data_IF_259721032404
#
_entry.id   IF_259721032404
#
_cell.length_a   1.000
_cell.length_b   1.000
_cell.length_c   1.000
_cell.angle_alpha   90.00
_cell.angle_beta   90.00
_cell.angle_gamma   90.00
#
_symmetry.space_group_name_H-M   'P 1'
#
loop_
_entity.id
_entity.type
_entity.pdbx_description
1 polymer ?
#
# COMPACT_ATOMS: atom_id res chain seq x y z
N UNK A 1 9.32 -0.84 -18.22
CA UNK A 1 8.17 0.56 -17.42
C UNK A 1 8.81 0.63 -16.31
N UNK A 2 9.33 1.90 -15.56
CA UNK A 2 9.57 1.60 -14.14
C UNK A 2 8.89 2.43 -13.38
N UNK A 3 8.55 2.77 -11.77
CA UNK A 3 8.07 3.26 -11.23
C UNK A 3 8.60 4.88 -10.79
N UNK A 4 9.26 5.24 -11.49
CA UNK A 4 10.05 6.16 -10.41
C UNK A 4 8.93 7.98 -10.71
N UNK A 5 8.22 7.42 -11.97
CA UNK A 5 7.19 8.66 -12.10
C UNK A 5 6.62 8.63 -10.64
N UNK A 6 5.65 7.43 -10.67
CA UNK A 6 4.95 7.38 -9.69
C UNK A 6 5.44 7.86 -8.38
N UNK A 7 6.67 7.09 -7.58
CA UNK A 7 7.44 7.32 -6.78
C UNK A 7 7.58 8.99 -5.96
N UNK A 8 7.90 9.64 -7.48
CA UNK A 8 8.12 11.21 -7.68
C UNK A 8 6.65 11.94 -6.70
N UNK A 9 5.73 11.75 -8.01
CA UNK A 9 4.06 12.10 -7.82
C UNK A 9 4.04 11.74 -6.30
N UNK A 10 3.62 10.36 -5.94
CA UNK A 10 3.31 9.87 -4.38
C UNK A 10 3.95 10.98 -3.33
N UNK A 11 5.03 11.31 -3.35
CA UNK A 11 6.15 12.54 -2.41
C UNK A 11 5.57 14.12 -2.99
N UNK A 12 4.70 14.51 -3.93
CA UNK A 12 4.16 15.30 -4.41
C UNK A 12 5.89 16.39 -5.02
N UNK A 13 6.34 15.64 -5.31
CA UNK A 13 7.99 16.33 -6.32
C UNK A 13 8.12 16.84 -7.45
N UNK A 14 8.51 17.23 -7.56
CA UNK A 14 9.27 18.33 -8.72
C UNK A 14 10.08 17.21 -9.50
N UNK A 15 10.37 17.10 -10.68
CA UNK A 15 11.59 16.56 -11.30
C UNK A 15 12.60 17.42 -11.07
N UNK A 16 12.76 18.28 -10.66
CA UNK A 16 14.01 19.11 -10.19
C UNK A 16 14.55 19.48 -8.77
N UNK A 17 13.46 18.79 -8.27
CA UNK A 17 13.75 18.55 -6.19
C UNK A 17 14.57 17.11 -6.38
N UNK A 18 13.55 16.19 -7.46
CA UNK A 18 14.20 14.72 -6.99
C UNK A 18 15.98 14.67 -7.48
N UNK A 19 16.14 15.39 -8.46
CA UNK A 19 17.00 15.86 -9.69
C UNK A 19 18.20 16.26 -8.35
N UNK A 20 18.21 17.25 -7.66
CA UNK A 20 18.52 17.64 -6.68
C UNK A 20 19.03 17.26 -5.64
N UNK A 21 18.02 15.79 -4.95
CA UNK A 21 18.26 15.09 -4.00
C UNK A 21 19.34 13.72 -4.38
N UNK A 22 19.22 13.72 -5.61
CA UNK A 22 19.68 12.17 -6.63
C UNK A 22 20.97 12.79 -6.81
N UNK A 23 21.19 14.19 -6.77
CA UNK A 23 22.64 14.20 -7.49
C UNK A 23 22.73 14.48 -9.01
N UNK A 24 21.97 14.49 -9.47
CA UNK A 24 21.52 14.16 -11.03
C UNK A 24 21.06 15.49 -11.90
N UNK A 25 20.66 15.53 -13.24
CA UNK A 25 20.10 16.42 -14.27
C UNK A 25 18.32 16.56 -14.07
N UNK A 26 17.38 17.27 -14.13
CA UNK A 26 16.61 17.41 -14.24
C UNK A 26 15.69 16.57 -15.62
N UNK A 27 16.71 16.33 -16.38
CA UNK A 27 16.56 15.59 -18.19
C UNK A 27 16.99 14.40 -17.98
N UNK A 28 17.92 13.86 -16.95
CA UNK A 28 18.02 12.71 -16.79
C UNK A 28 16.90 11.74 -15.91
N UNK A 29 16.19 12.56 -15.33
CA UNK A 29 15.21 11.67 -14.25
C UNK A 29 13.57 11.74 -15.39
N UNK A 30 13.84 12.66 -16.00
CA UNK A 30 13.00 12.93 -17.42
C UNK A 30 12.72 11.81 -18.10
N UNK A 31 14.78 11.32 -18.91
CA UNK A 31 14.68 10.67 -19.47
C UNK A 31 14.22 9.46 -18.66
N UNK A 32 14.83 9.21 -17.75
CA UNK A 32 14.18 7.60 -16.79
C UNK A 32 13.38 7.68 -16.49
N UNK A 33 11.97 8.39 -16.48
CA UNK A 33 10.49 8.36 -16.39
C UNK A 33 9.67 8.16 -17.51
N UNK A 34 10.41 8.61 -18.64
CA UNK A 34 9.58 8.41 -20.19
C UNK A 34 10.30 6.91 -20.38
N UNK A 35 11.35 6.28 -20.05
CA UNK A 35 11.97 5.04 -20.21
C UNK A 35 12.77 4.99 -21.29
N UNK A 36 12.88 6.00 -22.14
CA UNK A 36 14.29 6.66 -22.89
C UNK A 36 15.71 5.85 -22.66
N UNK A 37 16.05 6.24 -21.25
CA UNK A 37 17.08 5.79 -20.59
C UNK A 37 16.92 4.60 -19.41
N UNK A 38 17.66 3.68 -19.56
CA UNK A 38 17.17 2.66 -18.23
C UNK A 38 18.33 3.38 -17.09
N UNK A 39 17.56 3.32 -15.95
CA UNK A 39 18.16 3.41 -14.33
C UNK A 39 18.83 2.33 -13.94
N UNK A 40 20.66 2.36 -14.01
CA UNK A 40 21.26 1.65 -13.69
C UNK A 40 22.34 1.79 -12.77
N UNK A 41 22.92 0.75 -11.94
CA UNK A 41 24.05 1.05 -11.06
C UNK A 41 23.29 1.34 -9.53
N UNK A 42 24.73 2.41 -9.40
CA UNK A 42 24.39 3.63 -8.25
C UNK A 42 23.27 4.39 -8.49
N UNK A 43 22.61 5.03 -9.20
CA UNK A 43 21.45 5.80 -9.53
C UNK A 43 20.38 4.52 -9.11
N UNK A 44 19.93 3.61 -9.41
CA UNK A 44 19.02 2.80 -8.92
C UNK A 44 19.33 2.44 -7.75
N UNK A 45 20.04 2.02 -7.13
CA UNK A 45 20.53 2.07 -5.54
C UNK A 45 19.99 3.40 -4.65
N UNK A 46 20.74 4.36 -5.14
CA UNK A 46 20.37 5.97 -4.36
C UNK A 46 18.81 6.16 -4.72
N UNK A 47 17.97 6.10 -5.79
CA UNK A 47 16.42 5.97 -5.82
C UNK A 47 15.74 4.95 -5.23
N UNK A 48 16.31 3.98 -4.92
CA UNK A 48 15.65 2.78 -4.22
C UNK A 48 16.12 2.93 -2.46
N UNK A 49 16.83 3.48 -2.31
CA UNK A 49 17.24 4.30 -1.04
C UNK A 49 16.34 5.31 -0.33
N UNK A 50 16.51 6.33 -1.46
CA UNK A 50 15.52 7.39 -1.21
C UNK A 50 14.41 7.54 -0.90
N UNK A 51 13.76 6.60 -1.90
CA UNK A 51 12.15 5.92 -1.89
C UNK A 51 11.67 5.47 -0.80
N UNK A 52 12.71 4.45 -0.13
CA UNK A 52 12.58 3.46 0.77
C UNK A 52 11.89 1.75 0.29
N UNK A 53 12.18 1.68 -1.06
CA UNK A 53 11.77 0.77 -2.09
C UNK A 53 12.85 -0.63 -2.46
N UNK A 54 12.42 -1.65 -2.78
CA UNK A 54 13.45 -2.21 -3.46
C UNK A 54 13.55 -1.65 -4.37
N UNK A 55 14.96 -2.35 -4.97
CA UNK A 55 15.71 -2.01 -6.67
C UNK A 55 14.65 -2.71 -7.31
N UNK A 56 13.85 -4.06 -7.68
CA UNK A 56 12.94 -4.19 -8.39
C UNK A 56 11.81 -4.01 -8.30
N UNK A 57 11.65 -3.22 -7.11
CA UNK A 57 10.07 -2.75 -7.10
C UNK A 57 10.44 -1.69 -8.18
N UNK A 58 11.08 -0.36 -7.92
CA UNK A 58 11.43 0.81 -8.68
C UNK A 58 11.85 0.89 -10.14
N UNK A 59 12.75 -0.62 -10.58
CA UNK A 59 12.62 -1.21 -12.03
C UNK A 59 11.48 -1.26 -12.48
N UNK A 60 10.45 -2.32 -11.69
CA UNK A 60 9.03 -2.65 -12.54
C UNK A 60 9.76 -4.24 -12.43
N UNK A 61 10.76 -4.92 -12.12
CA UNK A 61 11.48 -6.30 -12.22
C UNK A 61 10.21 -6.86 -10.67
N UNK A 62 9.88 -6.23 -10.06
CA UNK A 62 8.72 -6.73 -8.73
C UNK A 62 7.66 -7.42 -9.87
N UNK A 63 7.73 -8.62 -10.29
CA UNK A 63 6.60 -8.60 -11.14
C UNK A 63 5.82 -10.25 -10.36
N UNK A 64 5.98 -10.27 -9.42
CA UNK A 64 5.78 -11.72 -8.13
C UNK A 64 5.45 -10.14 -7.07
N UNK A 65 4.35 -10.45 -6.42
CA UNK A 65 4.03 -9.44 -5.13
C UNK A 65 3.17 -8.49 -5.26
N UNK A 66 2.53 -8.19 -6.59
CA UNK A 66 1.52 -7.23 -6.70
C UNK A 66 0.37 -7.28 -5.83
N UNK A 67 -0.21 -6.38 -5.31
CA UNK A 67 -1.28 -6.44 -4.57
C UNK A 67 -2.42 -7.20 -5.38
N UNK A 68 -2.41 -7.43 -6.66
CA UNK A 68 -3.27 -8.41 -7.16
C UNK A 68 -2.86 -9.85 -7.15
N UNK A 69 -1.50 -10.19 -7.02
CA UNK A 69 -1.08 -11.51 -7.21
C UNK A 69 -0.88 -12.05 -5.47
N UNK A 70 -0.86 -11.20 -4.79
CA UNK A 70 -1.21 -11.17 -2.91
C UNK A 70 -2.61 -11.54 -2.88
N UNK A 71 -3.73 -11.20 -3.74
CA UNK A 71 -4.97 -11.69 -3.40
C UNK A 71 -5.39 -12.68 -3.40
N UNK A 72 -4.40 -13.09 -5.07
CA UNK A 72 -4.86 -14.33 -5.69
C UNK A 72 -4.10 -15.81 -4.98
N UNK A 73 -2.91 -15.52 -4.10
CA UNK A 73 -2.37 -15.97 -3.07
C UNK A 73 -3.03 -16.45 -2.32
N UNK A 74 -3.48 -15.52 -1.38
CA UNK A 74 -4.67 -15.20 -0.30
C UNK A 74 -5.89 -15.91 -0.47
N UNK A 75 -6.38 -15.83 -1.57
CA UNK A 75 -7.69 -16.79 -2.14
C UNK A 75 -7.77 -18.53 -2.36
N UNK A 76 -6.30 -18.34 -2.93
CA UNK A 76 -5.86 -19.98 -3.02
C UNK A 76 -5.47 -20.47 -1.74
N UNK A 77 -4.69 -20.01 -0.56
CA UNK A 77 -4.32 -20.36 0.59
C UNK A 77 -5.93 -20.68 1.55
N UNK A 78 -7.14 -19.72 1.13
CA UNK A 78 -8.17 -19.92 1.40
C UNK A 78 -9.03 -20.88 0.97
N UNK A 79 -9.12 -21.14 -0.21
CA UNK A 79 -9.93 -22.44 -0.57
C UNK A 79 -9.18 -23.67 -0.57
N UNK A 80 -7.81 -23.75 -0.04
CA UNK A 80 -7.35 -24.91 0.19
C UNK A 80 -7.21 -25.59 1.78
N UNK A 81 -7.99 -24.46 2.59
CA UNK A 81 -8.65 -24.60 4.02
C UNK A 81 -9.99 -24.81 4.04
N UNK A 82 -11.09 -24.52 2.80
CA UNK A 82 -12.19 -24.58 2.65
C UNK A 82 -12.91 -23.44 3.61
N UNK A 83 -12.29 -22.11 3.45
CA UNK A 83 -12.37 -20.49 4.22
C UNK A 83 -13.54 -20.31 3.65
N UNK A 84 -13.75 -20.32 2.05
CA UNK A 84 -14.31 -19.68 1.07
C UNK A 84 -16.03 -20.84 1.44
N UNK A 85 -16.46 -21.28 2.00
CA UNK A 85 -17.32 -22.45 1.91
C UNK A 85 -17.75 -22.17 3.70
N UNK A 86 -16.96 -21.53 4.23
CA UNK A 86 -17.47 -21.01 5.96
C UNK A 86 -17.98 -20.47 6.24
N UNK A 87 -18.85 -19.90 7.52
CA UNK A 87 -19.17 -19.04 7.66
C UNK A 87 -18.61 -17.60 7.74
N UNK A 88 -19.14 -17.08 6.76
CA UNK A 88 -18.52 -14.98 7.21
C UNK A 88 -18.48 -14.40 8.36
N UNK A 89 -19.19 -14.83 8.90
CA UNK A 89 -19.58 -14.39 10.39
C UNK A 89 -18.35 -14.65 11.55
N UNK A 90 -18.34 -15.93 10.93
CA UNK A 90 -17.06 -16.25 12.23
C UNK A 90 -16.09 -15.73 11.28
N UNK A 91 -15.31 -15.41 9.94
CA UNK A 91 -14.63 -14.93 9.34
C UNK A 91 -14.33 -12.84 10.16
N UNK A 92 -15.77 -12.62 10.13
CA UNK A 92 -16.16 -11.06 10.33
C UNK A 92 -15.48 -11.05 11.56
N UNK A 93 -15.32 -12.18 12.65
CA UNK A 93 -15.17 -12.09 14.37
C UNK A 93 -13.48 -11.92 14.30
N UNK A 94 -12.86 -12.87 13.20
CA UNK A 94 -11.36 -13.13 13.25
C UNK A 94 -10.57 -11.24 12.45
N UNK A 95 -11.42 -10.71 11.69
CA UNK A 95 -11.39 -9.08 11.34
C UNK A 95 -11.70 -8.44 12.34
N UNK A 96 -12.29 -8.31 13.32
CA UNK A 96 -12.40 -7.61 14.43
C UNK A 96 -11.16 -8.03 15.81
N UNK A 97 -10.50 -9.74 15.62
CA UNK A 97 -9.41 -9.64 16.08
C UNK A 97 -8.06 -9.01 15.89
N UNK A 98 -8.06 -8.87 14.88
CA UNK A 98 -6.92 -8.64 13.90
C UNK A 98 -7.31 -6.93 13.80
N UNK A 99 -7.70 -6.54 13.62
CA UNK A 99 -8.28 -4.58 14.06
C UNK A 99 -7.87 -4.37 15.61
N UNK A 100 -8.41 -5.03 16.37
CA UNK A 100 -7.63 -5.46 17.76
C UNK A 100 -6.33 -5.04 18.00
N UNK A 101 -5.44 -5.82 17.23
CA UNK A 101 -3.80 -5.96 17.33
C UNK A 101 -3.85 -4.59 17.07
N UNK A 102 -4.10 -4.19 16.01
CA UNK A 102 -4.18 -2.59 15.40
C UNK A 102 -3.98 -1.38 16.63
N UNK A 103 -4.89 -1.57 17.16
CA UNK A 103 -5.68 -0.83 18.66
C UNK A 103 -4.07 -1.09 19.87
N UNK A 104 -3.93 -2.49 20.09
CA UNK A 104 -3.00 -2.86 20.91
C UNK A 104 -1.69 -2.53 21.04
N UNK A 105 -1.31 -2.16 19.65
CA UNK A 105 0.12 -1.64 19.22
C UNK A 105 0.22 -0.08 19.03
N UNK A 106 -0.96 0.19 18.60
CA UNK A 106 -1.08 1.93 19.15
C UNK A 106 -1.01 2.39 20.49
N UNK A 107 -1.87 1.85 21.30
CA UNK A 107 -2.01 2.14 22.81
C UNK A 107 -1.25 1.40 23.76
N UNK A 108 -0.47 0.48 23.60
CA UNK A 108 0.31 -0.08 24.09
C UNK A 108 1.51 -0.45 23.43
N UNK A 109 2.55 0.01 22.59
CA UNK A 109 3.80 0.45 22.18
C UNK A 109 4.71 -0.52 23.13
N UNK A 110 4.92 -0.01 24.47
CA UNK A 110 5.99 -0.62 24.85
C UNK A 110 5.98 -2.23 25.56
N UNK A 111 4.75 -2.92 24.91
CA UNK A 111 5.14 -4.40 25.34
C UNK A 111 5.32 -5.12 24.15
N UNK A 112 5.85 -4.02 22.94
CA UNK A 112 6.66 -4.60 21.77
C UNK A 112 7.96 -4.66 21.50
N UNK A 113 8.61 -5.39 21.10
CA UNK A 113 10.09 -5.30 21.25
C UNK A 113 10.13 -4.17 19.93
N UNK A 114 9.62 -4.45 18.52
CA UNK A 114 9.61 -3.28 17.26
C UNK A 114 8.05 -3.01 17.11
N UNK A 115 7.48 -1.82 18.32
CA UNK A 115 6.32 -1.39 17.82
C UNK A 115 6.26 -1.58 16.26
N UNK A 116 6.76 -0.92 15.59
CA UNK A 116 6.97 -0.73 13.95
C UNK A 116 6.57 -1.95 12.68
N UNK A 117 7.13 -2.73 13.50
CA UNK A 117 7.04 -4.14 12.82
C UNK A 117 5.78 -4.72 13.05
N UNK A 118 5.75 -4.97 14.68
CA UNK A 118 3.96 -5.36 15.14
C UNK A 118 3.08 -4.56 14.42
N UNK A 119 3.31 -3.57 14.29
CA UNK A 119 2.26 -2.72 13.38
C UNK A 119 1.95 -3.14 11.96
N UNK A 120 3.31 -3.09 11.29
CA UNK A 120 3.12 -3.81 9.91
C UNK A 120 2.19 -5.12 10.28
N UNK A 121 2.63 -6.17 10.48
CA UNK A 121 1.53 -7.41 10.95
C UNK A 121 0.53 -7.49 11.22
N UNK A 122 0.53 -6.60 12.43
CA UNK A 122 -1.57 -6.53 12.55
C UNK A 122 -1.89 -5.89 11.20
N UNK A 123 -1.41 -4.79 10.91
CA UNK A 123 -2.19 -4.40 9.38
C UNK A 123 -2.56 -5.37 8.44
N UNK A 124 -1.14 -5.97 8.16
CA UNK A 124 -0.84 -7.16 7.23
C UNK A 124 -2.37 -8.38 7.58
N UNK A 125 -2.34 -8.79 8.61
CA UNK A 125 -3.10 -10.10 9.12
C UNK A 125 -4.83 -9.20 8.80
N UNK A 126 -4.88 -8.26 9.56
CA UNK A 126 -6.26 -7.22 8.79
C UNK A 126 -6.57 -6.98 7.58
N UNK A 127 -5.91 -6.79 6.41
CA UNK A 127 -6.00 -6.83 5.07
C UNK A 127 -6.36 -8.63 4.44
N UNK A 128 -5.36 -9.38 5.39
CA UNK A 128 -5.71 -10.78 5.26
C UNK A 128 -6.91 -11.60 5.11
N UNK A 129 -7.16 -11.10 6.68
CA UNK A 129 -8.97 -11.72 6.58
C UNK A 129 -9.40 -10.54 6.06
N UNK A 130 -9.43 -9.43 5.54
CA UNK A 130 -10.70 -9.08 4.97
C UNK A 130 -10.92 -9.09 3.83
N UNK A 131 -9.65 -9.55 2.99
CA UNK A 131 -9.45 -10.31 1.50
C UNK A 131 -10.09 -11.47 1.49
N UNK A 132 -9.88 -12.32 2.88
CA UNK A 132 -10.89 -13.77 3.17
C UNK A 132 -12.40 -13.52 3.25
N UNK A 133 -12.72 -12.43 3.59
CA UNK A 133 -13.96 -12.37 3.74
C UNK A 133 -14.61 -11.71 2.55
N UNK A 134 -14.09 -11.12 1.91
CA UNK A 134 -14.65 -10.81 -0.05
C UNK A 134 -14.86 -12.08 -0.28
N UNK A 135 -13.47 -12.62 -0.21
CA UNK A 135 -13.61 -13.86 -0.87
C UNK A 135 -15.12 -14.92 -0.86
N UNK A 136 -15.12 -15.21 0.76
CA UNK A 136 -16.32 -15.66 1.05
C UNK A 136 -17.86 -15.16 0.78
N UNK A 137 -17.67 -13.90 0.40
CA UNK A 137 -18.99 -13.63 0.46
C UNK A 137 -19.29 -13.35 -1.58
N UNK A 138 -17.97 -14.04 -2.26
CA UNK A 138 -18.24 -13.42 -3.76
C UNK A 138 -17.56 -12.23 -4.70
N UNK A 139 -16.89 -11.55 -3.48
CA UNK A 139 -16.63 -9.96 -3.61
C UNK A 139 -15.12 -10.02 -4.48
N UNK A 140 -14.96 -8.91 -5.58
CA UNK A 140 -13.54 -8.83 -5.98
C UNK A 140 -12.90 -7.55 -4.98
N UNK A 141 -12.42 -7.59 -4.28
CA UNK A 141 -11.48 -6.80 -3.04
C UNK A 141 -10.94 -5.62 -4.61
N UNK A 142 -10.47 -5.59 -4.98
CA UNK A 142 -10.03 -4.23 -6.17
C UNK A 142 -11.62 -3.43 -6.32
N UNK A 143 -12.65 -4.19 -7.15
CA UNK A 143 -14.06 -3.64 -7.68
C UNK A 143 -14.15 -2.78 -6.42
N UNK A 144 -14.15 -3.44 -5.00
CA UNK A 144 -14.76 -2.81 -3.01
C UNK A 144 -13.96 -1.71 -2.80
N UNK A 145 -12.81 -1.48 -3.19
CA UNK A 145 -11.53 -0.58 -3.30
C UNK A 145 -11.85 0.42 -4.07
N UNK A 146 -12.01 0.44 -5.63
CA UNK A 146 -12.28 1.46 -6.77
C UNK A 146 -13.54 1.58 -6.29
N UNK A 147 -14.60 1.06 -5.61
CA UNK A 147 -16.04 1.92 -5.50
C UNK A 147 -15.99 2.88 -4.35
N UNK A 148 -15.19 2.54 -3.51
CA UNK A 148 -14.82 3.95 -2.25
C UNK A 148 -14.31 4.51 -2.39
N UNK A 149 -12.35 4.49 -3.56
CA UNK A 149 -11.81 5.12 -3.95
C UNK A 149 -12.77 6.54 -4.44
N UNK A 150 -13.48 6.20 -5.66
CA UNK A 150 -14.39 6.85 -6.32
C UNK A 150 -15.80 7.58 -5.37
N UNK A 151 -15.81 7.28 -4.07
CA UNK A 151 -16.48 8.09 -3.52
C UNK A 151 -15.52 9.24 -2.68
N UNK A 152 -14.65 9.54 -2.33
CA UNK A 152 -13.12 10.02 -1.81
C UNK A 152 -12.58 10.69 -2.31
N UNK A 153 -12.51 10.19 -4.13
CA UNK A 153 -11.25 10.80 -4.83
C UNK A 153 -11.24 12.71 -5.16
N UNK A 154 -12.80 12.94 -5.13
CA UNK A 154 -13.05 14.45 -5.04
C UNK A 154 -13.99 14.89 -3.68
N UNK A 155 -13.69 14.32 -2.63
CA UNK A 155 -13.85 15.07 -1.36
C UNK A 155 -13.17 16.28 -0.59
N UNK A 156 -14.21 17.51 -0.49
CA UNK A 156 -13.15 18.60 -0.46
C UNK A 156 -13.84 18.36 1.27
N UNK A 157 -12.71 19.16 1.97
CA UNK A 157 -13.19 19.32 3.34
C UNK A 157 -11.44 20.03 4.48
N UNK A 158 -11.58 19.83 5.28
CA UNK A 158 -10.14 20.38 5.96
C UNK A 158 -10.43 19.82 7.68
N UNK A 159 -8.85 19.70 7.92
CA UNK A 159 -8.06 19.09 9.05
C UNK A 159 -9.18 19.84 9.80
N UNK A 160 -9.31 19.38 11.14
CA UNK A 160 -10.34 20.28 12.28
C UNK A 160 -9.40 19.17 13.61
N UNK A 161 -8.92 19.42 14.34
CA UNK A 161 -8.69 18.73 15.55
C UNK A 161 -8.09 17.17 15.17
N UNK A 162 -7.42 17.15 14.45
CA UNK A 162 -7.01 15.83 13.45
C UNK A 162 -7.60 14.91 12.68
N UNK A 163 -8.94 15.71 12.48
CA UNK A 163 -10.24 15.14 11.83
C UNK A 163 -10.19 15.68 10.65
N UNK A 164 -10.09 14.42 9.52
CA UNK A 164 -11.13 15.45 8.27
C UNK A 164 -12.18 15.57 8.52
N UNK A 165 -12.78 16.73 8.33
CA UNK A 165 -13.82 17.31 8.31
C UNK A 165 -15.03 17.80 6.79
N UNK A 166 -15.29 17.11 5.93
CA UNK A 166 -16.46 17.33 4.87
C UNK A 166 -16.47 19.01 4.68
N UNK A 167 -16.17 19.78 3.42
CA UNK A 167 -16.60 20.82 3.59
C UNK A 167 -18.12 20.55 3.53
N UNK A 168 -19.44 19.45 3.53
CA UNK A 168 -20.82 19.77 3.84
C UNK A 168 -21.08 19.74 4.96
N UNK A 169 -20.11 19.47 5.88
CA UNK A 169 -20.12 19.37 7.73
C UNK A 169 -19.36 20.40 8.22
N UNK A 170 -18.73 21.47 7.70
CA UNK A 170 -18.31 22.63 7.81
C UNK A 170 -19.08 23.96 8.25
#
# INVERSE_FOLDING_TARGET
>A
MNRLKELRELRKMTRVELAGKIGVTKLTILNWEHGTHEIKGSNAKKLAEYFNVSIPYLLGYDTDNTLTDLITKINHWADERNLKQADPKIQWMRVTEEVGEIRDVLLKPTKFTDPQIALKDAIGDTLVTIIVLAHQLDLDVKECLNVAYEEIKNRKGKMINGTFVKEEDL
#
